data_IF_519741521140
#
_entry.id   IF_519741521140
#
_cell.length_a   1.000
_cell.length_b   1.000
_cell.length_c   1.000
_cell.angle_alpha   90.00
_cell.angle_beta   90.00
_cell.angle_gamma   90.00
#
_symmetry.space_group_name_H-M   'P 1'
#
loop_
_entity.id
_entity.type
_entity.pdbx_description
1 polymer ?
#
# COMPACT_ATOMS: atom_id res chain seq x y z
N UNK A 1 -13.28 10.12 -17.19
CA UNK A 1 -13.96 9.38 -16.36
C UNK A 1 -12.93 9.30 -15.29
N UNK A 2 -12.69 9.11 -13.89
CA UNK A 2 -11.84 9.11 -12.88
C UNK A 2 -11.44 7.75 -12.24
N UNK A 3 -10.39 7.21 -12.49
CA UNK A 3 -9.94 6.34 -12.19
C UNK A 3 -9.90 6.15 -10.66
N UNK A 4 -11.02 5.24 -10.05
CA UNK A 4 -11.27 4.61 -8.64
C UNK A 4 -9.99 3.76 -8.09
N UNK A 5 -9.40 3.95 -7.20
CA UNK A 5 -8.65 3.39 -6.29
C UNK A 5 -9.54 2.35 -5.15
N UNK A 6 -8.76 1.13 -5.34
CA UNK A 6 -9.41 0.29 -4.12
C UNK A 6 -8.49 0.54 -3.17
N UNK A 7 -8.86 0.52 -1.96
CA UNK A 7 -7.83 1.13 -0.65
C UNK A 7 -8.14 0.62 0.37
N UNK A 8 -7.11 0.10 1.62
CA UNK A 8 -7.95 -0.23 2.88
C UNK A 8 -7.64 0.80 3.61
N UNK A 9 -8.64 1.42 4.33
CA UNK A 9 -8.67 1.96 5.58
C UNK A 9 -9.75 1.25 6.70
N UNK A 10 -8.75 1.41 8.23
CA UNK A 10 -9.60 0.52 9.25
C UNK A 10 -10.09 -0.88 8.89
N UNK A 11 -9.08 -1.29 7.98
CA UNK A 11 -9.37 -3.00 7.78
C UNK A 11 -10.75 -2.92 6.63
N UNK A 12 -11.58 -1.89 6.48
CA UNK A 12 -12.40 -1.98 5.43
C UNK A 12 -11.81 -1.51 4.57
N UNK A 13 -12.15 -2.29 2.86
CA UNK A 13 -12.22 -1.98 1.36
C UNK A 13 -12.69 -0.75 1.26
N UNK A 14 -12.61 0.42 0.55
CA UNK A 14 -13.20 1.61 0.19
C UNK A 14 -12.84 2.12 -1.43
N UNK A 15 -13.51 2.71 -2.32
CA UNK A 15 -13.31 3.36 -3.10
C UNK A 15 -13.16 4.46 -3.23
N UNK A 16 -11.35 5.26 -3.61
CA UNK A 16 -10.94 6.57 -3.49
C UNK A 16 -10.59 7.23 -5.06
N UNK A 17 -10.38 8.24 -5.05
CA UNK A 17 -9.76 9.07 -5.91
C UNK A 17 -8.02 9.21 -5.96
N UNK A 18 -7.69 8.58 -4.90
CA UNK A 18 -6.44 8.54 -4.58
C UNK A 18 -5.73 6.81 -3.97
N UNK A 19 -4.64 6.42 -4.54
CA UNK A 19 -4.03 4.96 -4.27
C UNK A 19 -3.68 5.06 -2.67
N UNK A 20 -3.94 6.29 -1.74
CA UNK A 20 -3.35 6.18 -0.29
C UNK A 20 -1.87 6.55 -0.21
N UNK A 21 -1.15 6.21 1.07
CA UNK A 21 -0.23 6.38 0.98
C UNK A 21 0.81 5.01 0.75
N UNK A 22 0.77 4.07 0.94
CA UNK A 22 1.01 2.63 0.79
C UNK A 22 1.01 1.92 -0.37
N UNK A 23 1.40 0.69 -1.02
CA UNK A 23 1.21 0.19 -1.67
C UNK A 23 2.27 -1.18 -1.27
N UNK A 24 1.29 -2.07 -1.41
CA UNK A 24 1.37 -3.66 -1.19
C UNK A 24 1.86 -4.61 -1.99
N UNK A 25 1.91 -5.99 -1.91
CA UNK A 25 2.45 -7.07 -2.52
C UNK A 25 1.39 -8.21 -2.10
N UNK A 26 0.30 -8.48 -2.65
CA UNK A 26 -0.54 -9.61 -2.33
C UNK A 26 -0.03 -11.09 -1.88
N UNK A 27 1.07 -11.59 -3.01
CA UNK A 27 1.63 -12.58 -2.75
C UNK A 27 2.68 -12.86 -1.60
N UNK A 28 3.77 -12.22 -1.34
CA UNK A 28 4.31 -11.69 -0.30
C UNK A 28 3.58 -11.24 1.15
N UNK A 29 2.75 -10.48 0.83
CA UNK A 29 2.32 -9.36 1.99
C UNK A 29 3.34 -8.48 2.93
N UNK A 30 4.11 -8.10 1.84
CA UNK A 30 4.86 -6.97 1.84
C UNK A 30 4.09 -5.70 1.52
N UNK A 31 4.33 -4.22 2.19
CA UNK A 31 3.83 -3.10 2.11
C UNK A 31 5.03 -1.97 2.07
N UNK A 32 5.19 -1.24 1.44
CA UNK A 32 5.84 -0.10 0.91
C UNK A 32 5.16 1.11 0.93
N UNK A 33 6.44 1.85 0.33
CA UNK A 33 6.07 3.82 -0.09
C UNK A 33 5.82 3.38 -1.72
N UNK A 34 4.81 4.16 -2.58
CA UNK A 34 4.59 4.44 -3.81
C UNK A 34 5.70 4.56 -4.30
N UNK A 35 6.56 5.24 -3.93
CA UNK A 35 7.90 5.40 -4.87
C UNK A 35 8.92 4.62 -4.54
N UNK A 36 8.44 3.41 -3.78
CA UNK A 36 9.70 2.17 -4.15
C UNK A 36 9.91 1.49 -5.78
N UNK A 37 11.28 1.47 -5.61
CA UNK A 37 11.38 0.92 -6.76
C UNK A 37 10.82 -0.58 -6.98
N UNK A 38 11.18 -1.15 -5.96
CA UNK A 38 11.24 -2.32 -5.39
C UNK A 38 8.93 -2.71 -6.14
N UNK A 39 8.20 -1.60 -5.56
CA UNK A 39 7.22 -1.44 -5.71
C UNK A 39 6.54 -1.09 -6.76
N UNK A 40 7.54 -0.41 -7.65
CA UNK A 40 7.28 0.18 -8.74
C UNK A 40 6.95 -1.25 -9.93
N UNK A 41 7.80 -1.82 -9.51
CA UNK A 41 8.27 -2.95 -10.70
C UNK A 41 7.28 -4.42 -10.26
N UNK A 42 6.20 -4.16 -9.53
CA UNK A 42 5.15 -5.04 -9.41
C UNK A 42 4.34 -5.38 -10.28
N UNK A 43 3.47 -6.36 -10.95
CA UNK A 43 2.05 -6.16 -11.49
C UNK A 43 0.91 -5.71 -10.80
N UNK A 44 0.22 -5.25 -11.70
CA UNK A 44 -0.47 -4.31 -11.27
C UNK A 44 -1.74 -5.51 -10.53
N UNK A 45 -1.94 -6.16 -10.97
CA UNK A 45 -3.02 -7.38 -10.37
C UNK A 45 -2.54 -7.84 -8.50
N UNK A 46 -1.21 -7.93 -8.24
CA UNK A 46 -0.83 -7.90 -6.87
C UNK A 46 -0.79 -6.94 -5.91
N UNK A 47 -1.19 -5.76 -6.91
CA UNK A 47 -1.32 -4.00 -6.44
C UNK A 47 -2.17 -4.08 -5.20
N UNK A 48 -2.06 -3.76 -3.91
CA UNK A 48 -3.17 -3.14 -2.90
C UNK A 48 -2.88 -2.00 -2.86
N UNK A 49 -3.55 -0.91 -2.17
CA UNK A 49 -3.37 -0.10 -1.48
C UNK A 49 -3.57 0.09 0.09
N UNK A 50 -3.24 0.97 0.55
CA UNK A 50 -3.44 1.24 1.69
C UNK A 50 -3.31 2.58 2.09
N UNK A 51 -4.26 3.49 3.68
CA UNK A 51 -4.28 4.75 3.74
C UNK A 51 -2.90 5.13 4.64
N UNK A 52 -3.25 4.26 5.37
CA UNK A 52 -2.22 4.39 6.69
C UNK A 52 -0.93 3.19 6.66
N UNK A 53 0.36 3.15 7.05
CA UNK A 53 1.14 2.39 7.59
C UNK A 53 0.38 1.34 8.33
N UNK A 54 -0.49 1.64 9.55
CA UNK A 54 -0.90 0.82 10.63
C UNK A 54 -1.94 -0.09 10.15
N UNK A 55 -2.63 0.05 8.45
CA UNK A 55 -4.06 -0.34 7.53
C UNK A 55 -3.13 -1.39 7.48
N UNK A 56 -2.08 -1.49 6.77
CA UNK A 56 -1.40 -2.37 6.30
C UNK A 56 -0.77 -3.43 7.19
N UNK A 57 -0.56 -3.27 8.49
CA UNK A 57 0.18 -4.04 9.24
C UNK A 57 -0.70 -4.31 9.96
N UNK A 58 -2.01 -3.83 10.04
CA UNK A 58 -3.25 -4.80 10.56
C UNK A 58 -4.34 -5.61 9.27
N UNK A 59 -3.83 -5.67 8.50
CA UNK A 59 -4.61 -6.36 7.01
C UNK A 59 -3.41 -7.76 6.98
N UNK A 60 -2.41 -7.63 8.28
CA UNK A 60 -1.52 -9.00 8.37
C UNK A 60 0.34 -8.60 7.00
N UNK A 61 0.35 -7.24 6.45
CA UNK A 61 1.43 -6.90 5.75
C UNK A 61 2.81 -6.63 6.45
N UNK A 62 3.87 -6.96 6.13
CA UNK A 62 4.96 -6.54 6.85
C UNK A 62 5.82 -5.40 5.86
N UNK A 63 6.73 -4.71 6.47
CA UNK A 63 7.47 -3.47 5.79
C UNK A 63 8.93 -3.97 5.06
N UNK A 64 8.50 -3.00 3.58
CA UNK A 64 9.23 -3.32 2.91
C UNK A 64 10.96 -2.87 3.62
N UNK A 65 12.02 -4.09 2.84
CA UNK A 65 13.49 -3.80 3.59
C UNK A 65 13.93 -2.92 3.00
N UNK A 66 13.41 -2.64 1.76
CA UNK A 66 14.67 -1.13 0.82
C UNK A 66 14.02 -0.04 1.34
N UNK A 67 12.48 0.32 1.09
CA UNK A 67 12.01 1.79 1.80
C UNK A 67 12.07 1.92 3.09
N UNK A 68 11.83 0.84 3.98
CA UNK A 68 11.72 0.72 5.45
C UNK A 68 10.36 1.85 5.75
N UNK A 69 9.47 1.31 5.06
CA UNK A 69 8.50 2.41 5.54
C UNK A 69 7.81 2.51 7.20
N UNK A 70 7.99 3.78 7.88
CA UNK A 70 7.65 4.14 9.09
C UNK A 70 6.72 4.41 9.61
N UNK A 71 5.23 4.33 10.96
CA UNK A 71 4.28 5.08 10.79
C UNK A 71 3.92 6.47 10.43
N UNK A 72 5.22 7.23 10.60
CA UNK A 72 5.46 8.46 10.37
C UNK A 72 5.94 8.79 9.57
N UNK A 73 6.07 8.05 8.82
CA UNK A 73 6.73 8.23 6.78
C UNK A 73 5.42 9.40 6.02
N UNK A 74 5.85 10.85 5.86
CA UNK A 74 5.78 12.00 5.59
C UNK A 74 6.35 11.95 3.99
N UNK A 75 7.08 10.91 3.73
CA UNK A 75 7.36 11.12 1.64
C UNK A 75 6.75 11.19 0.77
#
# INVERSE_FOLDING_TARGET
MPRLYRVIRNGKTIETKTPGRYAGWRPGKIFGRLDCKSGMRMKKENRVFFVSWKDAVDAGYRPCKNCKPTPQDTY
#
